data_IF_398838836801
#
_entry.id   IF_398838836801
#
_cell.length_a   1.000
_cell.length_b   1.000
_cell.length_c   1.000
_cell.angle_alpha   90.00
_cell.angle_beta   90.00
_cell.angle_gamma   90.00
#
_symmetry.space_group_name_H-M   'P 1'
#
loop_
_entity.id
_entity.type
_entity.pdbx_description
1 polymer ?
#
# COMPACT_ATOMS: atom_id res chain seq x y z
N UNK A 1 -21.18 -1.94 10.12
CA UNK A 1 -21.11 -1.12 9.40
C UNK A 1 -19.87 -0.57 9.41
N UNK A 2 -18.47 -0.64 8.57
CA UNK A 2 -17.37 -0.29 8.96
C UNK A 2 -17.40 1.12 7.49
N UNK A 3 -17.61 2.44 8.02
CA UNK A 3 -17.61 3.39 7.05
C UNK A 3 -16.47 3.58 6.14
N UNK A 4 -17.14 3.44 5.03
CA UNK A 4 -16.14 3.79 3.92
C UNK A 4 -14.72 4.70 4.13
N UNK A 5 -13.68 3.63 4.58
CA UNK A 5 -12.46 4.17 4.86
C UNK A 5 -12.18 3.97 3.31
N UNK A 6 -12.35 3.37 2.27
CA UNK A 6 -11.64 2.73 1.14
C UNK A 6 -11.43 3.90 0.43
N UNK A 7 -12.31 5.38 0.07
CA UNK A 7 -11.35 5.31 -1.45
C UNK A 7 -10.00 6.93 -1.15
N UNK A 8 -9.94 7.39 -0.22
CA UNK A 8 -8.94 8.59 0.62
C UNK A 8 -7.60 7.79 0.77
N UNK A 9 -7.53 6.63 1.75
CA UNK A 9 -6.39 6.03 1.88
C UNK A 9 -6.18 4.99 1.15
N UNK A 10 -6.90 3.98 0.35
CA UNK A 10 -6.43 3.44 -0.93
C UNK A 10 -5.80 4.92 -2.62
N UNK A 11 -6.81 5.73 -2.55
CA UNK A 11 -5.77 6.70 -3.44
C UNK A 11 -4.50 7.56 -2.55
N UNK A 12 -3.93 7.75 -1.26
CA UNK A 12 -3.08 7.69 -0.84
C UNK A 12 -2.00 6.78 -1.09
N UNK A 13 -2.00 5.45 -0.74
CA UNK A 13 -1.14 4.32 -1.42
C UNK A 13 -0.87 4.37 -2.87
N UNK A 14 -2.29 4.29 -3.49
CA UNK A 14 -1.72 4.29 -5.43
C UNK A 14 -0.85 5.43 -5.40
N UNK A 15 -1.16 6.34 -5.16
CA UNK A 15 -0.40 7.88 -5.49
C UNK A 15 0.98 7.83 -4.82
N UNK A 16 0.84 7.02 -3.72
CA UNK A 16 2.63 7.20 -3.56
C UNK A 16 3.41 5.78 -3.84
N UNK A 17 2.87 4.54 -4.77
CA UNK A 17 3.08 3.66 -5.26
C UNK A 17 3.36 3.97 -6.61
N UNK A 18 2.45 4.75 -6.94
CA UNK A 18 2.90 5.30 -8.75
C UNK A 18 3.67 6.62 -9.13
N UNK A 19 3.75 7.30 -8.18
CA UNK A 19 5.34 8.25 -7.75
C UNK A 19 6.32 7.88 -8.65
N UNK A 20 6.58 6.41 -8.08
CA UNK A 20 8.32 5.99 -8.34
C UNK A 20 7.17 4.38 -9.18
N UNK A 21 6.62 4.43 -10.49
CA UNK A 21 6.37 2.80 -10.54
C UNK A 21 7.98 1.96 -10.58
N UNK A 22 7.72 0.48 -10.00
CA UNK A 22 9.03 -0.54 -10.31
C UNK A 22 9.76 -0.08 -9.30
N UNK A 23 9.85 0.89 -8.23
CA UNK A 23 10.83 1.13 -7.44
C UNK A 23 10.33 1.04 -6.03
N UNK A 24 11.36 0.41 -5.12
CA UNK A 24 10.89 0.05 -3.88
C UNK A 24 10.62 1.42 -3.26
N UNK A 25 8.86 1.47 -2.06
CA UNK A 25 9.28 2.38 -1.36
C UNK A 25 8.63 1.57 0.09
N UNK A 26 8.88 2.17 0.88
CA UNK A 26 9.33 1.81 2.30
C UNK A 26 7.67 1.91 3.64
N UNK A 27 7.65 0.26 4.50
CA UNK A 27 6.06 0.24 4.55
C UNK A 27 6.18 1.29 5.57
N UNK A 28 6.94 1.39 6.41
CA UNK A 28 6.77 3.13 7.34
C UNK A 28 6.42 4.51 6.74
N UNK A 29 7.00 4.42 5.12
CA UNK A 29 6.77 5.85 4.51
C UNK A 29 5.29 6.08 4.06
N UNK A 30 4.67 4.25 3.36
CA UNK A 30 3.54 4.21 3.20
C UNK A 30 2.52 4.45 4.46
N UNK A 31 2.91 4.18 5.61
CA UNK A 31 2.38 4.07 6.89
C UNK A 31 2.24 5.75 7.36
N UNK A 32 3.51 6.74 6.70
CA UNK A 32 3.40 7.71 7.28
C UNK A 32 2.29 8.42 6.07
N UNK A 33 2.32 8.32 5.11
CA UNK A 33 1.22 8.69 3.96
C UNK A 33 -0.13 8.51 4.17
N UNK A 34 -0.31 7.31 4.64
CA UNK A 34 -1.60 7.02 5.43
C UNK A 34 -2.30 7.69 6.88
N UNK A 35 -1.25 7.63 7.92
CA UNK A 35 -1.61 8.42 9.06
C UNK A 35 -1.26 9.35 9.62
N UNK A 36 -0.01 10.25 9.06
CA UNK A 36 0.95 10.96 9.57
C UNK A 36 -0.07 11.85 9.50
N UNK A 37 -1.06 12.80 8.54
CA UNK A 37 -2.03 13.70 8.68
C UNK A 37 -3.28 13.60 9.34
N UNK A 38 -3.26 12.55 10.22
CA UNK A 38 -4.38 12.04 10.77
C UNK A 38 -4.21 12.75 12.38
N UNK A 39 -5.15 13.62 12.61
CA UNK A 39 -5.09 13.81 14.10
C UNK A 39 -5.78 12.98 14.91
N UNK A 40 -5.74 11.31 14.89
CA UNK A 40 -6.22 10.90 15.20
C UNK A 40 -5.92 9.70 14.79
N UNK A 41 -4.71 8.65 14.82
CA UNK A 41 -4.32 7.25 14.55
C UNK A 41 -5.19 6.36 15.15
N UNK A 42 -5.47 5.59 13.92
CA UNK A 42 -6.50 4.14 14.34
C UNK A 42 -5.72 3.18 15.82
N UNK A 43 -6.52 2.85 16.30
CA UNK A 43 -5.99 1.89 17.18
C UNK A 43 -4.82 0.94 16.52
N UNK A 44 -4.74 -0.12 15.87
CA UNK A 44 -3.98 -1.11 15.19
C UNK A 44 -3.91 -0.27 13.42
N UNK A 45 -2.82 0.33 13.74
CA UNK A 45 -2.72 0.94 12.18
C UNK A 45 -1.67 0.01 11.41
N UNK A 46 -1.41 -1.22 11.87
CA UNK A 46 -0.50 -2.33 10.91
C UNK A 46 -1.57 -3.03 10.35
N UNK A 47 -2.92 -3.47 11.18
CA UNK A 47 -3.87 -3.98 10.65
C UNK A 47 -4.60 -3.39 9.72
N UNK A 48 -4.91 -1.88 9.95
CA UNK A 48 -5.57 -1.13 8.81
C UNK A 48 -4.77 -0.74 7.47
N UNK A 49 -3.00 -1.02 7.82
CA UNK A 49 -2.44 -0.68 6.58
C UNK A 49 -2.56 -2.39 5.80
N UNK A 50 -2.45 -3.20 6.48
CA UNK A 50 -2.69 -4.16 5.51
C UNK A 50 -4.08 -4.50 4.97
N UNK A 51 -4.84 -4.18 5.70
CA UNK A 51 -6.07 -4.30 4.53
C UNK A 51 -6.12 -3.15 3.61
N UNK A 52 -6.14 -1.80 3.83
CA UNK A 52 -5.97 -1.11 2.61
C UNK A 52 -5.15 -2.23 1.86
N UNK A 53 -4.04 -2.01 1.93
CA UNK A 53 -2.83 -2.68 0.68
C UNK A 53 -3.65 -4.19 0.05
N UNK A 54 -4.40 -4.60 0.80
CA UNK A 54 -4.91 -5.84 0.28
C UNK A 54 -6.24 -5.25 -0.78
N UNK A 55 -6.96 -4.43 -0.14
CA UNK A 55 -8.12 -3.77 -1.16
C UNK A 55 -7.37 -3.20 -2.36
N UNK A 56 -6.22 -2.58 -2.21
CA UNK A 56 -5.70 -1.44 -2.89
C UNK A 56 -4.68 -2.52 -4.32
N UNK A 57 -4.72 -3.56 -3.99
CA UNK A 57 -3.73 -4.82 -5.08
C UNK A 57 -5.06 -5.41 -5.25
N UNK A 58 -5.94 -5.84 -4.99
CA UNK A 58 -7.08 -6.49 -5.54
C UNK A 58 -7.96 -5.37 -6.83
N UNK A 59 -7.68 -3.99 -6.41
CA UNK A 59 -8.34 -3.24 -7.53
C UNK A 59 -7.47 -3.01 -8.67
N UNK A 60 -5.75 -3.09 -8.04
CA UNK A 60 -5.40 -3.07 -9.63
C UNK A 60 -4.58 -4.10 -10.48
N UNK A 61 -4.93 -5.18 -9.87
CA UNK A 61 -4.90 -6.49 -10.12
C UNK A 61 -6.15 -6.71 -11.93
N UNK A 62 -6.93 -6.21 -11.51
CA UNK A 62 -8.07 -5.68 -12.40
C UNK A 62 -7.50 -5.14 -13.69
N UNK A 63 -6.50 -4.13 -13.75
CA UNK A 63 -6.04 -3.47 -14.18
C UNK A 63 -4.42 -3.78 -15.45
N UNK A 64 -4.11 -4.90 -14.43
CA UNK A 64 -2.96 -6.03 -14.90
C UNK A 64 -1.67 -5.56 -14.13
N UNK A 65 -1.78 -4.90 -13.03
CA UNK A 65 -0.33 -4.27 -11.81
C UNK A 65 -1.11 -5.08 -10.70
N UNK A 66 0.05 -5.36 -9.96
CA UNK A 66 0.40 -5.80 -8.82
C UNK A 66 1.21 -5.32 -7.59
N UNK A 67 0.78 -5.57 -6.26
CA UNK A 67 1.95 -4.73 -5.41
C UNK A 67 2.39 -6.02 -4.56
N UNK A 68 3.98 -5.84 -4.68
CA UNK A 68 4.67 -6.87 -3.95
C UNK A 68 5.41 -6.42 -3.08
N UNK A 69 5.28 -7.04 -2.25
CA UNK A 69 6.08 -6.43 -0.62
C UNK A 69 7.35 -7.77 -0.80
N UNK A 70 8.51 -6.78 -0.60
CA UNK A 70 9.54 -7.54 -0.22
C UNK A 70 10.44 -7.17 1.21
N UNK A 71 10.54 -8.25 1.67
CA UNK A 71 11.08 -8.09 3.23
C UNK A 71 12.72 -6.93 2.81
N UNK A 72 12.87 -5.84 3.51
CA UNK A 72 14.44 -5.38 3.39
C UNK A 72 14.72 -5.85 3.93
N UNK A 73 15.46 -6.72 4.72
CA UNK A 73 16.48 -7.10 5.74
C UNK A 73 16.20 -6.09 7.15
N UNK A 74 17.09 -5.75 7.81
CA UNK A 74 16.99 -4.88 9.36
C UNK A 74 16.11 -3.74 9.05
N UNK A 75 15.72 -3.30 7.85
CA UNK A 75 14.75 -2.34 7.52
C UNK A 75 13.24 -2.06 7.84
N UNK A 76 12.31 -3.15 7.56
CA UNK A 76 11.37 -3.89 7.23
C UNK A 76 10.88 -4.06 5.80
N UNK A 77 9.44 -3.92 5.68
CA UNK A 77 9.00 -4.29 4.37
C UNK A 77 9.32 -3.41 3.42
N UNK A 78 9.73 -3.47 2.24
CA UNK A 78 9.48 -2.72 1.03
C UNK A 78 8.42 -3.26 0.14
N UNK A 79 7.83 -2.48 -0.86
CA UNK A 79 6.19 -2.18 -1.60
C UNK A 79 6.95 -1.59 -2.58
N UNK A 80 6.60 -2.66 -3.97
CA UNK A 80 6.54 -2.30 -5.53
C UNK A 80 5.31 -2.38 -6.15
N UNK A 81 4.84 -1.28 -7.21
CA UNK A 81 4.06 -1.73 -8.34
C UNK A 81 4.91 -2.13 -9.61
N UNK A 82 4.24 -3.38 -9.91
CA UNK A 82 4.90 -4.20 -11.07
C UNK A 82 3.80 -4.27 -12.11
N UNK A 83 3.96 -4.85 -13.23
CA UNK A 83 3.14 -5.40 -13.63
C UNK A 83 2.46 -6.83 -13.88
N UNK A 84 1.18 -7.29 -13.68
CA UNK A 84 1.26 -8.78 -12.86
C UNK A 84 1.49 -9.79 -13.37
N UNK A 85 2.04 -9.71 -14.88
CA UNK A 85 2.98 -10.71 -15.84
C UNK A 85 4.20 -10.68 -15.23
N UNK A 86 4.92 -9.46 -14.60
CA UNK A 86 6.40 -9.65 -13.97
C UNK A 86 5.69 -10.37 -12.26
N UNK A 87 4.95 -9.96 -11.61
CA UNK A 87 4.68 -10.64 -10.33
C UNK A 87 4.30 -12.11 -10.56
N UNK A 88 4.03 -12.94 -11.07
CA UNK A 88 3.32 -14.17 -11.23
C UNK A 88 4.66 -15.42 -11.25
N UNK A 89 6.29 -15.00 -10.59
CA UNK A 89 7.19 -15.89 -10.28
C UNK A 89 7.16 -16.59 -9.83
#
# INVERSE_FOLDING_TARGET
MIASIGSFQQRAILKALTKKVGQPVGGEELMTALFGFRKVKPKYPRSVFQQTMADARQKIEEFGWTIVAKRAGRGGSVYRIIPTVAGAV
#
